data_IF_728202561236
#
_entry.id   IF_728202561236
#
_cell.length_a   1.000
_cell.length_b   1.000
_cell.length_c   1.000
_cell.angle_alpha   90.00
_cell.angle_beta   90.00
_cell.angle_gamma   90.00
#
_symmetry.space_group_name_H-M   'P 1'
#
loop_
_entity.id
_entity.type
_entity.pdbx_description
1 polymer ?
#
# COMPACT_ATOMS: atom_id res chain seq x y z
N UNK A 1 42.48 -12.87 37.88
CA UNK A 1 42.65 -13.05 36.11
C UNK A 1 41.49 -13.73 35.69
N UNK A 2 40.73 -14.39 36.24
CA UNK A 2 39.63 -14.95 35.29
C UNK A 2 38.33 -14.44 34.87
N UNK A 3 37.96 -13.08 35.57
CA UNK A 3 36.79 -12.34 35.44
C UNK A 3 36.64 -11.23 34.67
N UNK A 4 38.32 -10.65 34.08
CA UNK A 4 38.40 -9.42 33.17
C UNK A 4 37.99 -10.37 31.81
N UNK A 5 38.42 -11.35 31.51
CA UNK A 5 38.40 -11.92 30.11
C UNK A 5 36.70 -12.47 29.44
N UNK A 6 36.18 -13.02 30.69
CA UNK A 6 34.74 -12.89 30.48
C UNK A 6 34.33 -11.39 29.89
N UNK A 7 34.32 -10.36 30.51
CA UNK A 7 33.27 -9.49 30.12
C UNK A 7 33.90 -9.01 28.76
N UNK A 8 35.48 -9.07 28.28
CA UNK A 8 36.08 -8.33 27.24
C UNK A 8 35.26 -9.25 26.08
N UNK A 9 35.05 -10.89 26.24
CA UNK A 9 34.27 -11.72 25.36
C UNK A 9 32.63 -11.18 24.78
N UNK A 10 32.25 -10.86 25.93
CA UNK A 10 30.69 -10.38 26.21
C UNK A 10 30.74 -9.21 25.64
N UNK A 11 31.79 -8.13 25.75
CA UNK A 11 31.40 -6.69 25.00
C UNK A 11 31.78 -6.79 23.64
N UNK A 12 32.80 -7.40 23.26
CA UNK A 12 33.31 -8.23 21.76
C UNK A 12 32.23 -8.76 20.94
N UNK A 13 31.16 -9.75 21.17
CA UNK A 13 29.90 -10.14 20.93
C UNK A 13 28.99 -9.24 20.75
N UNK A 14 29.00 -8.21 21.63
CA UNK A 14 27.82 -7.04 21.27
C UNK A 14 27.97 -6.08 20.05
N UNK A 15 29.72 -5.83 20.01
CA UNK A 15 29.84 -4.90 18.76
C UNK A 15 29.70 -5.97 17.76
N UNK A 16 29.38 -7.02 17.44
CA UNK A 16 29.72 -7.31 16.65
C UNK A 16 28.88 -8.03 15.79
N UNK A 17 27.19 -7.72 16.50
CA UNK A 17 26.33 -8.43 15.58
C UNK A 17 26.10 -6.73 14.83
N UNK A 18 25.92 -7.47 13.02
CA UNK A 18 25.39 -6.29 12.74
C UNK A 18 24.06 -5.99 12.68
N UNK A 19 23.59 -4.67 13.29
CA UNK A 19 22.44 -4.03 13.52
C UNK A 19 21.84 -4.28 11.88
N UNK A 20 21.69 -5.29 11.58
CA UNK A 20 21.07 -5.58 10.33
C UNK A 20 19.96 -4.13 9.87
N UNK A 21 20.53 -3.08 9.79
CA UNK A 21 19.69 -2.12 8.89
C UNK A 21 19.86 -2.55 7.46
N UNK A 22 17.97 -2.75 7.79
CA UNK A 22 17.80 -3.11 6.04
C UNK A 22 17.88 -1.87 5.54
N UNK A 23 19.20 -2.16 4.41
CA UNK A 23 19.96 -0.95 3.67
C UNK A 23 19.40 -0.46 2.53
N UNK A 24 18.32 -1.70 1.89
CA UNK A 24 17.35 -0.70 0.99
C UNK A 24 16.38 0.28 1.40
N UNK A 25 16.45 0.77 2.31
CA UNK A 25 15.53 2.26 2.90
C UNK A 25 14.40 1.72 3.01
N UNK A 26 13.42 0.88 3.12
CA UNK A 26 11.77 0.22 2.95
C UNK A 26 11.91 -0.16 4.40
N UNK A 27 11.46 0.96 5.66
CA UNK A 27 10.96 0.40 6.65
C UNK A 27 10.49 -0.71 7.23
N UNK A 28 9.67 -1.91 7.85
CA UNK A 28 8.86 -2.19 7.89
C UNK A 28 7.42 -1.76 7.21
N UNK A 29 7.18 -0.50 7.64
CA UNK A 29 5.91 -0.37 6.98
C UNK A 29 5.79 0.07 5.49
N UNK A 30 6.91 0.83 5.14
CA UNK A 30 6.88 0.66 3.33
C UNK A 30 6.96 -0.86 2.88
N UNK A 31 7.06 -2.31 3.34
CA UNK A 31 7.21 -2.96 3.20
C UNK A 31 5.14 -3.97 2.90
N UNK A 32 5.01 -3.31 4.12
CA UNK A 32 3.13 -3.83 4.32
C UNK A 32 2.69 -3.06 3.80
N UNK A 33 2.65 -1.79 3.15
CA UNK A 33 2.27 -0.69 2.57
C UNK A 33 2.23 -1.58 0.87
N UNK A 34 3.77 -2.00 0.56
CA UNK A 34 3.62 -3.11 -0.97
C UNK A 34 2.99 -3.78 -0.68
N UNK A 35 2.42 -4.79 0.32
CA UNK A 35 1.77 -5.69 0.31
C UNK A 35 -0.07 -5.38 0.24
N UNK A 36 -0.28 -4.11 1.01
CA UNK A 36 -1.43 -3.68 1.13
C UNK A 36 -1.63 -3.23 -0.59
N UNK A 37 -0.78 -2.54 -1.24
CA UNK A 37 -0.75 -2.24 -2.38
C UNK A 37 -1.45 -3.41 -3.81
N UNK A 38 -0.88 -5.00 -3.45
CA UNK A 38 -1.06 -5.95 -4.00
C UNK A 38 -2.45 -6.41 -3.80
N UNK A 39 -2.91 -6.49 -2.49
CA UNK A 39 -4.14 -7.09 -1.86
C UNK A 39 -5.38 -6.05 -2.16
N UNK A 40 -4.98 -4.16 -2.69
CA UNK A 40 -5.66 -3.69 -2.47
C UNK A 40 -6.19 -4.33 -4.69
N UNK A 41 -5.62 -4.07 -5.02
CA UNK A 41 -5.89 -4.42 -6.68
C UNK A 41 -6.29 -6.17 -6.57
N UNK A 42 -5.45 -6.80 -5.86
CA UNK A 42 -6.84 -8.45 -5.85
C UNK A 42 -7.83 -8.45 -5.33
N UNK A 43 -7.93 -7.74 -4.90
CA UNK A 43 -9.78 -7.61 -4.24
C UNK A 43 -10.87 -6.85 -5.35
N UNK A 44 -10.27 -5.86 -5.84
CA UNK A 44 -10.65 -5.22 -7.13
C UNK A 44 -10.66 -6.09 -8.36
N UNK A 45 -9.40 -6.99 -8.44
CA UNK A 45 -9.73 -7.77 -9.67
C UNK A 45 -10.81 -9.15 -8.94
N UNK A 46 -11.03 -9.39 -8.12
CA UNK A 46 -12.03 -10.23 -7.79
C UNK A 46 -13.50 -10.19 -7.41
N UNK A 47 -13.55 -8.46 -7.20
CA UNK A 47 -15.28 -8.14 -7.04
C UNK A 47 -15.04 -8.19 -5.42
N UNK A 48 -14.60 -8.21 -4.15
CA UNK A 48 -13.55 -8.36 -3.00
C UNK A 48 -14.05 -6.67 -2.31
N UNK A 49 -15.52 -6.38 -2.79
CA UNK A 49 -15.65 -4.82 -2.28
C UNK A 49 -15.18 -4.98 -1.06
N UNK A 50 -15.90 -5.71 -0.18
CA UNK A 50 -15.05 -5.32 1.31
C UNK A 50 -13.45 -4.96 2.04
N UNK A 51 -12.72 -5.73 0.69
CA UNK A 51 -11.62 -5.47 1.05
C UNK A 51 -11.51 -4.54 0.99
N UNK A 52 -11.69 -4.05 -0.74
CA UNK A 52 -11.24 -2.42 -1.51
C UNK A 52 -11.59 -1.60 -0.14
N UNK A 53 -12.87 -1.87 0.02
CA UNK A 53 -13.64 -0.94 1.05
C UNK A 53 -12.80 -0.45 2.51
N UNK A 54 -12.09 -1.64 2.95
CA UNK A 54 -11.46 -1.52 4.29
C UNK A 54 -10.13 -1.43 4.07
N UNK A 55 -9.63 -1.14 2.79
CA UNK A 55 -8.41 -0.72 2.52
C UNK A 55 -8.07 0.45 2.39
N UNK A 56 -9.36 1.33 2.06
CA UNK A 56 -9.02 2.67 2.32
C UNK A 56 -9.68 3.66 4.00
N UNK A 57 -9.14 4.65 3.80
CA UNK A 57 -9.02 4.93 5.26
C UNK A 57 -10.47 5.16 5.80
N UNK A 58 -10.51 5.24 6.87
CA UNK A 58 -11.72 4.65 8.24
C UNK A 58 -12.46 6.66 7.94
N UNK A 59 -11.36 7.43 7.98
CA UNK A 59 -11.26 8.89 7.84
C UNK A 59 -11.57 9.30 7.05
N UNK A 60 -11.62 8.70 5.39
CA UNK A 60 -12.20 9.31 4.42
C UNK A 60 -11.08 9.50 3.03
N UNK A 61 -11.31 9.38 2.23
CA UNK A 61 -9.87 9.93 0.81
C UNK A 61 -10.53 10.85 0.39
N UNK A 62 -9.44 11.35 0.38
CA UNK A 62 -9.22 12.76 -1.00
C UNK A 62 -8.71 11.89 -2.32
N UNK A 63 -9.59 11.71 -2.79
CA UNK A 63 -9.64 11.33 -4.26
C UNK A 63 -8.92 12.28 -5.08
N UNK A 64 -8.43 11.66 -6.50
CA UNK A 64 -8.05 12.23 -7.66
C UNK A 64 -8.43 10.97 -8.93
N UNK A 65 -9.21 11.89 -9.81
CA UNK A 65 -9.65 10.87 -10.77
C UNK A 65 -8.86 11.65 -12.11
N UNK A 66 -8.62 10.21 -13.71
CA UNK A 66 -8.49 10.39 -14.72
C UNK A 66 -9.30 11.35 -15.27
N UNK A 67 -10.72 11.62 -14.93
CA UNK A 67 -11.22 12.33 -15.54
C UNK A 67 -11.04 14.00 -15.44
N UNK A 68 -10.11 13.87 -14.92
CA UNK A 68 -9.41 15.47 -14.60
C UNK A 68 -10.01 16.65 -13.44
N UNK A 69 -10.52 15.99 -12.65
CA UNK A 69 -11.46 16.31 -11.33
C UNK A 69 -10.51 16.12 -10.47
N UNK A 70 -9.33 17.25 -9.53
CA UNK A 70 -8.66 17.28 -8.62
C UNK A 70 -8.93 17.34 -7.18
N UNK A 71 -8.40 17.09 -6.35
CA UNK A 71 -9.10 17.73 -4.97
C UNK A 71 -11.02 17.31 -5.13
N UNK A 72 -11.65 16.53 -5.01
CA UNK A 72 -12.80 15.66 -4.60
C UNK A 72 -12.91 15.78 -2.95
N UNK A 73 -14.54 16.25 -2.52
CA UNK A 73 -14.51 16.47 -1.02
C UNK A 73 -13.88 14.85 -0.81
N UNK A 74 -13.36 15.22 0.71
CA UNK A 74 -13.79 14.06 1.44
C UNK A 74 -14.64 13.24 1.53
N UNK A 75 -14.66 11.75 0.73
CA UNK A 75 -15.27 10.85 1.17
C UNK A 75 -14.83 9.35 1.57
N UNK A 76 -15.94 8.75 2.39
CA UNK A 76 -15.75 7.26 2.87
C UNK A 76 -16.52 6.38 2.24
N UNK A 77 -15.77 5.48 1.63
CA UNK A 77 -16.47 4.40 0.29
C UNK A 77 -17.06 3.24 0.97
N UNK A 78 -18.08 3.03 1.00
CA UNK A 78 -18.32 1.90 1.80
C UNK A 78 -18.48 0.35 1.25
N UNK A 79 -18.83 -0.87 0.97
CA UNK A 79 -18.54 -2.24 0.31
C UNK A 79 -19.72 -2.05 -0.28
N UNK A 80 -20.63 -1.26 -0.14
CA UNK A 80 -22.19 -1.29 -1.22
C UNK A 80 -21.47 -0.24 -2.07
N UNK A 81 -20.89 1.14 -2.13
CA UNK A 81 -20.18 2.02 -2.60
C UNK A 81 -19.77 1.21 -3.75
N UNK A 82 -18.61 0.46 -3.31
CA UNK A 82 -17.90 0.25 -4.14
C UNK A 82 -18.50 -1.41 -5.26
N UNK A 83 -19.46 -1.85 -4.68
CA UNK A 83 -20.23 -2.67 -5.04
C UNK A 83 -21.19 -2.06 -6.21
N UNK A 84 -21.50 -1.33 -6.04
CA UNK A 84 -22.18 0.17 -7.52
C UNK A 84 -21.01 0.25 -8.19
N UNK A 85 -20.08 0.79 -7.69
CA UNK A 85 -18.94 1.21 -8.40
C UNK A 85 -18.58 0.27 -9.71
N UNK A 86 -18.12 -0.81 -8.89
CA UNK A 86 -17.23 -2.20 -9.92
C UNK A 86 -18.62 -2.77 -10.48
N UNK A 87 -19.94 -2.58 -10.52
CA UNK A 87 -20.82 -3.60 -11.21
C UNK A 87 -20.69 -3.67 -12.60
N UNK A 88 -20.67 -4.98 -13.39
CA UNK A 88 -20.03 -4.56 -14.58
C UNK A 88 -18.68 -4.53 -15.29
N UNK A 89 -18.26 -4.01 -14.10
CA UNK A 89 -16.64 -4.63 -14.43
C UNK A 89 -15.84 -5.91 -14.20
N UNK A 90 -15.00 -5.74 -15.81
CA UNK A 90 -14.14 -7.04 -15.65
C UNK A 90 -12.98 -6.44 -15.70
N UNK A 91 -12.00 -6.32 -14.46
CA UNK A 91 -10.92 -5.80 -14.87
C UNK A 91 -9.91 -7.13 -14.58
N UNK A 92 -8.83 -6.81 -14.90
CA UNK A 92 -7.74 -7.73 -14.51
C UNK A 92 -6.40 -6.61 -14.70
N UNK A 93 -6.60 -6.03 -13.71
CA UNK A 93 -4.80 -5.14 -13.49
C UNK A 93 -3.42 -5.78 -12.26
N UNK A 94 -2.45 -5.38 -12.68
CA UNK A 94 -1.22 -5.58 -12.73
C UNK A 94 -0.34 -4.69 -11.82
N UNK A 95 0.12 -4.88 -10.56
CA UNK A 95 1.04 -3.89 -10.23
C UNK A 95 2.22 -4.07 -10.32
N UNK A 96 3.36 -2.94 -11.37
CA UNK A 96 4.52 -3.32 -11.66
C UNK A 96 5.37 -1.97 -10.88
N UNK A 97 6.35 -2.20 -10.41
CA UNK A 97 7.88 -1.76 -9.76
C UNK A 97 7.13 -0.68 -8.74
N UNK A 98 6.07 -1.47 -7.37
CA UNK A 98 5.64 -0.63 -6.37
C UNK A 98 7.05 0.23 -5.77
N UNK A 99 7.45 1.02 -5.72
CA UNK A 99 8.22 1.84 -4.84
C UNK A 99 7.13 2.87 -3.41
N UNK A 100 8.05 2.22 -2.22
CA UNK A 100 7.41 2.87 -1.34
C UNK A 100 8.23 3.37 -0.50
N UNK A 101 7.90 4.45 -0.05
CA UNK A 101 8.90 5.30 1.13
C UNK A 101 7.70 5.81 2.65
N UNK A 102 8.56 5.25 3.54
CA UNK A 102 7.76 6.24 4.71
C UNK A 102 8.45 7.71 4.94
N UNK A 103 7.30 8.39 4.86
CA UNK A 103 7.35 10.08 4.55
C UNK A 103 7.27 11.05 6.33
N UNK A 104 6.64 10.35 7.06
CA UNK A 104 6.39 10.56 7.85
C UNK A 104 6.04 9.43 9.18
N UNK A 105 6.02 9.42 10.72
CA UNK A 105 5.69 8.48 11.04
C UNK A 105 3.99 7.74 11.41
N UNK A 106 4.02 6.87 10.53
CA UNK A 106 2.74 6.08 10.25
C UNK A 106 2.06 6.83 8.60
N UNK A 107 2.90 7.24 7.99
CA UNK A 107 2.35 7.66 7.02
C UNK A 107 3.64 7.44 5.63
N UNK A 108 2.85 6.72 4.79
CA UNK A 108 3.75 6.57 3.59
C UNK A 108 3.68 6.92 1.72
N UNK A 109 4.47 7.12 1.09
CA UNK A 109 4.36 7.59 -0.25
C UNK A 109 4.30 6.14 -1.00
N UNK A 110 3.61 5.84 -2.02
CA UNK A 110 3.69 5.06 -2.93
C UNK A 110 3.31 5.68 -4.59
N UNK A 111 4.58 4.96 -5.37
CA UNK A 111 4.29 5.28 -6.54
C UNK A 111 4.39 3.97 -7.29
N UNK A 112 3.51 3.68 -8.14
CA UNK A 112 3.91 2.17 -8.79
C UNK A 112 3.09 2.42 -10.51
N UNK A 113 3.15 1.38 -11.15
CA UNK A 113 2.76 1.11 -12.77
C UNK A 113 1.90 0.65 -12.65
N UNK A 114 0.33 0.57 -13.44
CA UNK A 114 -0.61 -0.31 -13.30
C UNK A 114 -1.10 -0.52 -14.98
N UNK A 115 -0.84 -1.75 -14.74
CA UNK A 115 -1.09 -2.40 -16.16
C UNK A 115 -2.40 -3.43 -16.20
N UNK A 116 -2.75 -4.09 -17.23
CA UNK A 116 -4.31 -4.57 -17.84
C UNK A 116 -4.99 -4.77 -18.15
N UNK A 117 -6.06 -4.89 -18.51
CA UNK A 117 -7.72 -4.68 -18.84
C UNK A 117 -8.17 -4.57 -18.36
N UNK A 118 -8.96 -3.21 -19.09
CA UNK A 118 -10.15 -2.85 -18.00
C UNK A 118 -11.72 -3.21 -19.28
N UNK A 119 -12.79 -2.97 -18.69
CA UNK A 119 -13.86 -2.96 -19.67
C UNK A 119 -14.95 -4.06 -18.71
N UNK A 120 -16.12 -3.89 -19.91
CA UNK A 120 -17.26 -5.30 -18.96
C UNK A 120 -17.11 -6.22 -20.37
N UNK A 121 -18.20 -6.53 -20.26
CA UNK A 121 -18.40 -7.91 -20.88
C UNK A 121 -18.17 -7.86 -22.27
N UNK A 122 -19.01 -6.54 -22.82
CA UNK A 122 -19.11 -6.33 -24.38
C UNK A 122 -17.78 -5.77 -25.01
N UNK A 123 -16.82 -4.99 -24.35
CA UNK A 123 -15.31 -4.35 -24.44
C UNK A 123 -14.27 -4.21 -23.69
N UNK A 124 -13.19 -5.33 -24.22
CA UNK A 124 -12.09 -5.08 -23.48
C UNK A 124 -10.85 -4.43 -23.58
N UNK A 125 -10.26 -3.01 -23.23
CA UNK A 125 -9.10 -2.66 -23.82
C UNK A 125 -8.21 -2.40 -23.12
N UNK A 126 -6.54 -2.91 -23.32
CA UNK A 126 -5.32 -2.49 -22.36
C UNK A 126 -5.91 -0.97 -21.87
N UNK A 127 -5.10 -1.08 -20.35
CA UNK A 127 -5.11 0.16 -19.89
C UNK A 127 -3.78 -0.13 -18.98
N UNK A 128 -3.08 1.26 -19.31
CA UNK A 128 -1.69 1.63 -18.52
C UNK A 128 -1.36 2.76 -17.85
N UNK A 129 -1.69 2.84 -16.29
CA UNK A 129 -1.05 4.24 -16.06
C UNK A 129 -0.18 4.52 -14.62
N UNK A 130 -0.38 5.05 -14.06
CA UNK A 130 0.74 5.56 -12.84
C UNK A 130 -0.01 6.29 -12.00
N UNK A 131 0.33 5.36 -10.70
CA UNK A 131 -0.95 5.36 -9.74
C UNK A 131 0.45 5.96 -8.60
N UNK A 132 -0.25 7.15 -7.61
CA UNK A 132 0.21 7.86 -6.94
C UNK A 132 -0.41 7.52 -5.54
N UNK A 133 -0.05 6.88 -4.63
CA UNK A 133 -1.06 6.99 -3.46
C UNK A 133 -0.40 7.40 -1.80
N UNK A 134 -0.99 8.42 -1.07
CA UNK A 134 -0.75 8.29 0.36
C UNK A 134 -0.76 7.14 1.25
N UNK A 135 -0.54 6.99 2.05
CA UNK A 135 -1.02 5.10 2.73
C UNK A 135 -0.77 5.85 4.41
N UNK A 136 -1.59 5.88 5.54
CA UNK A 136 -1.43 6.02 6.90
C UNK A 136 -1.37 4.85 7.44
N UNK A 137 -1.05 5.05 8.42
CA UNK A 137 -1.15 4.04 9.82
C UNK A 137 -2.35 4.49 10.46
N UNK A 138 -3.50 3.45 10.31
CA UNK A 138 -4.41 4.06 11.55
C UNK A 138 -4.38 3.46 12.75
N UNK A 139 -5.27 4.01 14.17
CA UNK A 139 -4.80 3.63 15.23
C UNK A 139 -4.93 1.69 15.70
N UNK A 140 -5.74 1.19 14.63
CA UNK A 140 -5.84 -0.17 14.33
C UNK A 140 -4.97 -0.80 14.00
N UNK A 141 -3.51 -0.55 13.49
CA UNK A 141 -2.58 -0.61 13.13
C UNK A 141 -2.75 -1.09 12.12
N UNK A 142 -3.26 -1.15 11.11
CA UNK A 142 -3.83 -1.07 9.35
C UNK A 142 -3.35 0.28 8.78
N UNK A 143 -2.32 -0.11 7.27
CA UNK A 143 -2.33 0.98 6.60
C UNK A 143 -3.34 0.73 5.42
N UNK A 144 -3.64 2.39 5.01
CA UNK A 144 -4.89 2.29 4.41
C UNK A 144 -4.94 3.75 3.58
N UNK A 145 -5.04 3.30 2.58
CA UNK A 145 -5.13 4.91 1.76
C UNK A 145 -5.81 6.12 1.89
N UNK A 146 -5.41 7.09 2.05
CA UNK A 146 -5.71 8.50 1.94
C UNK A 146 -5.72 9.27 1.06
N UNK A 147 -4.96 9.14 -0.32
CA UNK A 147 -5.16 9.96 -0.78
C UNK A 147 -4.49 9.40 -2.30
#
# INVERSE_FOLDING_TARGET
MKFSHFCAAILLTTLVLPNHSMADGHGSGAHAVAAAISDYWDARNTADHKTVANLESSTGMLGTNSDGSFHKPVSTATPDDWKRNMAGQQNNMQVFYPEVAEIAEGVAYARYYLEGMVGDDAEQYPYRTRVTNVWVLEEDGQWRIKA
#
